data_IF_897980665478
#
_entry.id   IF_897980665478
#
_cell.length_a   1.000
_cell.length_b   1.000
_cell.length_c   1.000
_cell.angle_alpha   90.00
_cell.angle_beta   90.00
_cell.angle_gamma   90.00
#
_symmetry.space_group_name_H-M   'P 1'
#
loop_
_entity.id
_entity.type
_entity.pdbx_description
1 polymer ?
#
# COMPACT_ATOMS: atom_id res chain seq x y z
N UNK A 1 -10.88 5.34 -4.37
CA UNK A 1 -9.40 6.17 -5.52
C UNK A 1 -8.12 5.18 -5.32
N UNK A 2 -7.74 4.31 -4.24
CA UNK A 2 -6.50 3.91 -4.59
C UNK A 2 -6.20 3.26 -5.72
N UNK A 3 -7.37 2.06 -5.96
CA UNK A 3 -7.08 1.22 -6.97
C UNK A 3 -6.76 1.76 -8.24
N UNK A 4 -7.66 2.32 -8.43
CA UNK A 4 -7.41 2.92 -10.17
C UNK A 4 -6.74 4.14 -10.23
N UNK A 5 -6.07 4.85 -9.25
CA UNK A 5 -4.58 5.56 -9.39
C UNK A 5 -3.46 4.77 -9.41
N UNK A 6 -3.39 3.07 -9.14
CA UNK A 6 -2.12 2.39 -8.94
C UNK A 6 -2.58 1.32 -10.42
N UNK A 7 -3.61 1.40 -11.11
CA UNK A 7 -3.68 1.04 -12.21
C UNK A 7 -3.22 1.78 -13.33
N UNK A 8 -3.85 3.31 -13.35
CA UNK A 8 -3.46 4.18 -14.09
C UNK A 8 -1.89 4.61 -14.14
N UNK A 9 -1.35 4.53 -13.08
CA UNK A 9 0.17 4.42 -12.60
C UNK A 9 0.85 3.46 -13.51
N UNK A 10 0.30 2.18 -13.26
CA UNK A 10 1.13 1.35 -13.55
C UNK A 10 0.95 0.72 -15.17
N UNK A 11 0.03 1.16 -15.97
CA UNK A 11 -0.66 1.70 -17.17
C UNK A 11 0.44 2.62 -18.21
N UNK A 12 0.75 3.84 -17.22
CA UNK A 12 1.42 4.64 -17.24
C UNK A 12 3.03 4.34 -17.43
N UNK A 13 3.50 3.71 -16.37
CA UNK A 13 4.72 3.31 -16.26
C UNK A 13 5.10 1.83 -16.82
N UNK A 14 4.33 1.34 -17.58
CA UNK A 14 4.48 -0.21 -18.48
C UNK A 14 4.36 0.34 -19.64
N UNK A 15 3.66 1.00 -20.25
CA UNK A 15 3.67 1.81 -21.73
C UNK A 15 5.12 2.67 -22.23
N UNK A 16 5.62 2.33 -23.39
CA UNK A 16 6.83 3.30 -23.77
C UNK A 16 6.03 3.88 -25.04
N UNK A 17 4.78 3.83 -25.37
CA UNK A 17 4.35 4.79 -25.82
C UNK A 17 3.25 5.85 -26.00
N UNK A 18 2.76 6.47 -26.45
CA UNK A 18 1.39 7.45 -25.65
C UNK A 18 0.49 6.36 -25.98
N UNK A 19 0.52 6.36 -27.47
CA UNK A 19 -0.79 5.18 -28.30
C UNK A 19 -1.20 3.75 -27.43
N UNK A 20 0.05 3.20 -26.67
CA UNK A 20 -0.38 2.16 -25.87
C UNK A 20 -0.48 2.17 -24.48
N UNK A 21 -0.19 3.52 -24.33
CA UNK A 21 -0.91 3.81 -22.73
C UNK A 21 -2.40 4.47 -23.24
N UNK A 22 -2.74 4.92 -24.45
CA UNK A 22 -4.09 5.36 -24.21
C UNK A 22 -4.80 4.30 -24.40
N UNK A 23 -4.33 3.28 -25.26
CA UNK A 23 -5.08 1.81 -25.66
C UNK A 23 -5.25 1.34 -23.73
N UNK A 24 -4.62 0.85 -23.16
CA UNK A 24 -4.10 0.24 -21.93
C UNK A 24 -4.95 0.78 -21.05
N UNK A 25 -5.80 2.42 -21.30
CA UNK A 25 -6.39 3.45 -20.20
C UNK A 25 -7.82 2.91 -20.48
N UNK A 26 -7.94 3.14 -21.77
CA UNK A 26 -9.10 2.59 -22.16
C UNK A 26 -9.41 1.14 -22.20
N UNK A 27 -8.97 0.37 -22.21
CA UNK A 27 -9.30 -1.23 -21.74
C UNK A 27 -9.26 -1.08 -20.43
N UNK A 28 -8.43 -0.38 -19.47
CA UNK A 28 -8.79 -0.34 -18.23
C UNK A 28 -10.43 0.36 -17.87
N UNK A 29 -10.50 1.38 -18.19
CA UNK A 29 -11.83 2.03 -18.27
C UNK A 29 -12.97 1.28 -18.67
N UNK A 30 -12.77 0.56 -19.57
CA UNK A 30 -14.11 -0.34 -20.42
C UNK A 30 -14.13 -1.92 -19.02
N UNK A 31 -13.23 -2.34 -18.40
CA UNK A 31 -13.10 -3.37 -17.76
C UNK A 31 -13.81 -2.69 -16.06
N UNK A 32 -13.37 -1.59 -15.80
CA UNK A 32 -13.87 -1.25 -14.57
C UNK A 32 -15.50 -0.01 -14.58
N UNK A 33 -15.99 0.29 -15.61
CA UNK A 33 -17.25 0.57 -16.16
C UNK A 33 -18.02 -0.98 -15.87
N UNK A 34 -17.49 -2.39 -16.29
CA UNK A 34 -18.29 -3.28 -16.68
C UNK A 34 -18.31 -3.93 -14.83
N UNK A 35 -17.08 -3.48 -14.17
CA UNK A 35 -17.03 -4.07 -12.73
C UNK A 35 -17.82 -3.42 -11.62
N UNK A 36 -17.78 -1.90 -11.88
CA UNK A 36 -18.31 -0.62 -11.43
C UNK A 36 -19.07 0.55 -11.99
N UNK A 37 -20.29 0.57 -12.80
CA UNK A 37 -21.40 1.27 -13.56
C UNK A 37 -21.32 2.67 -12.86
N UNK A 38 -21.62 3.00 -11.56
CA UNK A 38 -21.49 4.79 -11.09
C UNK A 38 -20.94 5.14 -10.31
N UNK A 39 -19.37 4.58 -10.62
CA UNK A 39 -18.04 6.00 -10.00
C UNK A 39 -16.96 5.67 -10.83
N UNK A 40 -17.34 6.08 -11.85
CA UNK A 40 -15.89 6.46 -13.13
C UNK A 40 -16.42 7.31 -13.64
N UNK A 41 -15.94 8.79 -13.35
CA UNK A 41 -15.91 9.97 -14.15
C UNK A 41 -14.29 10.93 -14.68
N UNK A 42 -13.88 10.82 -16.43
CA UNK A 42 -12.87 10.20 -17.13
C UNK A 42 -12.09 12.03 -16.56
N UNK A 43 -12.88 12.69 -16.41
CA UNK A 43 -12.41 14.46 -15.48
C UNK A 43 -11.73 14.23 -14.98
N UNK A 44 -11.67 12.69 -13.79
CA UNK A 44 -10.57 13.12 -12.60
C UNK A 44 -8.73 13.34 -13.10
N UNK A 45 -9.01 12.79 -14.07
CA UNK A 45 -7.32 12.61 -14.64
C UNK A 45 -6.98 13.82 -15.67
N UNK A 46 -6.28 14.45 -15.43
CA UNK A 46 -5.69 15.40 -16.71
C UNK A 46 -4.20 14.95 -16.77
N UNK A 47 -4.11 14.46 -17.63
CA UNK A 47 -2.75 14.23 -18.10
C UNK A 47 -1.77 14.54 -17.78
N UNK A 48 -0.39 14.69 -17.23
CA UNK A 48 0.32 15.30 -16.36
C UNK A 48 1.42 15.37 -17.77
N UNK A 49 2.23 16.59 -18.16
CA UNK A 49 2.66 17.03 -19.57
C UNK A 49 3.78 15.94 -19.39
N UNK A 50 3.91 15.55 -20.89
CA UNK A 50 4.67 15.05 -21.75
C UNK A 50 6.21 14.88 -21.49
N UNK A 51 6.83 13.65 -20.63
CA UNK A 51 8.44 13.39 -20.73
C UNK A 51 8.01 12.00 -21.52
N UNK A 52 8.36 12.36 -22.84
CA UNK A 52 8.53 11.13 -24.22
C UNK A 52 10.07 10.43 -23.49
N UNK A 53 9.84 9.31 -22.40
CA UNK A 53 10.87 8.80 -22.16
C UNK A 53 10.59 7.23 -22.86
N UNK A 54 11.88 6.93 -23.90
CA UNK A 54 11.03 5.21 -23.98
C UNK A 54 12.16 4.06 -23.68
N UNK A 55 11.27 2.97 -22.99
CA UNK A 55 12.47 1.78 -22.04
C UNK A 55 12.23 1.24 -23.08
N UNK A 56 14.16 1.28 -23.35
CA UNK A 56 14.07 0.13 -24.22
C UNK A 56 15.45 -1.05 -22.95
N UNK A 57 14.80 -1.92 -22.49
CA UNK A 57 16.00 -2.96 -22.15
C UNK A 57 16.42 -3.12 -21.33
N UNK A 58 16.14 -3.82 -19.68
CA UNK A 58 16.63 -4.23 -19.09
C UNK A 58 18.58 -5.51 -18.59
N UNK A 59 18.20 -5.95 -20.07
CA UNK A 59 19.19 -7.09 -20.47
C UNK A 59 20.58 -6.22 -20.52
N UNK A 60 20.17 -5.08 -21.50
CA UNK A 60 21.76 -4.65 -22.34
C UNK A 60 22.83 -3.80 -21.63
N UNK A 61 22.57 -3.30 -20.64
CA UNK A 61 23.33 -2.30 -19.99
C UNK A 61 24.99 -2.59 -19.93
N UNK A 62 25.16 -3.88 -19.54
CA UNK A 62 26.55 -4.67 -19.22
C UNK A 62 27.04 -4.45 -20.68
N UNK A 63 26.25 -5.08 -21.30
CA UNK A 63 26.81 -5.75 -23.11
C UNK A 63 27.03 -4.30 -23.43
N UNK A 64 25.95 -3.08 -23.54
CA UNK A 64 25.92 -2.11 -23.99
C UNK A 64 27.32 -1.19 -23.46
N UNK A 65 27.58 -1.00 -22.30
CA UNK A 65 28.63 -0.35 -22.00
C UNK A 65 30.04 -1.05 -22.32
N UNK A 66 29.73 -1.92 -22.41
CA UNK A 66 31.04 -3.14 -22.87
C UNK A 66 31.04 -2.60 -24.19
N UNK A 67 29.91 -2.82 -25.56
CA UNK A 67 30.19 -2.10 -26.85
C UNK A 67 30.81 -0.90 -26.79
N UNK A 68 30.15 -0.11 -26.35
CA UNK A 68 30.51 1.37 -26.18
C UNK A 68 31.88 1.13 -26.28
N UNK A 69 32.84 1.05 -25.03
CA UNK A 69 34.14 1.04 -24.80
C UNK A 69 34.52 0.19 -26.16
N UNK A 70 34.11 -0.84 -27.04
CA UNK A 70 34.75 -1.69 -27.88
C UNK A 70 35.04 -1.22 -29.13
N UNK A 71 33.79 -0.13 -29.36
CA UNK A 71 33.69 0.43 -30.90
C UNK A 71 33.80 1.74 -30.83
N UNK A 72 33.03 2.41 -29.79
CA UNK A 72 32.45 4.17 -30.05
C UNK A 72 33.55 4.64 -28.93
N UNK A 73 34.87 4.73 -28.82
CA UNK A 73 35.96 4.87 -27.63
C UNK A 73 35.74 6.54 -27.70
N UNK A 74 35.46 7.04 -29.11
CA UNK A 74 35.88 8.55 -29.04
C UNK A 74 34.60 9.16 -29.11
N UNK A 75 33.71 8.97 -28.94
CA UNK A 75 32.29 9.61 -28.95
C UNK A 75 32.01 9.40 -27.52
N UNK A 76 31.49 10.55 -27.10
CA UNK A 76 31.33 10.92 -25.53
C UNK A 76 29.67 10.22 -25.56
N UNK A 77 29.45 8.91 -25.48
CA UNK A 77 27.91 8.29 -25.51
C UNK A 77 27.54 8.12 -24.33
N UNK A 78 26.76 9.30 -23.50
CA UNK A 78 26.04 8.88 -22.09
C UNK A 78 24.94 8.29 -22.25
N UNK A 79 24.55 7.52 -20.94
CA UNK A 79 23.61 6.54 -21.04
C UNK A 79 22.69 7.19 -20.23
N UNK A 80 21.55 8.14 -20.59
CA UNK A 80 20.80 9.12 -19.69
C UNK A 80 19.76 8.18 -19.20
N UNK A 81 19.62 6.70 -19.32
CA UNK A 81 18.61 5.94 -18.14
C UNK A 81 19.29 5.19 -18.12
N UNK A 82 18.89 4.89 -16.52
CA UNK A 82 19.23 3.51 -15.54
C UNK A 82 18.13 2.50 -15.76
N UNK A 83 18.27 1.36 -16.12
CA UNK A 83 17.12 0.23 -16.18
C UNK A 83 17.19 0.13 -14.63
N UNK A 84 16.07 -0.28 -14.04
CA UNK A 84 15.38 -0.64 -12.07
C UNK A 84 14.39 -1.41 -12.25
N UNK A 85 14.50 -2.48 -11.60
CA UNK A 85 13.88 -3.32 -11.39
C UNK A 85 12.22 -2.85 -10.77
N UNK A 86 10.95 -3.59 -11.81
CA UNK A 86 9.52 -2.93 -11.59
C UNK A 86 9.28 -3.55 -10.18
N UNK A 87 10.24 -4.63 -9.32
CA UNK A 87 9.38 -4.73 -7.83
C UNK A 87 10.63 -3.92 -7.09
N UNK A 88 11.28 -2.66 -7.79
CA UNK A 88 11.78 -1.71 -7.14
C UNK A 88 10.47 -0.47 -6.83
N UNK A 89 9.44 0.07 -7.85
CA UNK A 89 8.73 0.76 -7.74
C UNK A 89 7.56 0.48 -6.91
N UNK A 90 6.95 -0.93 -6.65
CA UNK A 90 6.37 -1.48 -6.57
C UNK A 90 6.39 -2.87 -4.95
N UNK A 91 5.99 -2.88 -3.86
CA UNK A 91 6.07 -3.68 -3.06
C UNK A 91 5.12 -5.18 -3.81
N UNK A 92 6.16 -6.39 -3.81
CA UNK A 92 5.79 -7.21 -4.14
C UNK A 92 4.39 -7.93 -3.43
N UNK A 93 3.84 -7.30 -2.75
CA UNK A 93 2.42 -7.57 -2.05
C UNK A 93 2.02 -6.19 -1.36
N UNK A 94 0.46 -6.24 -1.47
CA UNK A 94 -0.28 -5.01 -1.02
C UNK A 94 0.27 -4.83 0.60
N UNK A 95 0.29 -3.81 1.10
CA UNK A 95 0.48 -3.88 2.75
C UNK A 95 -0.92 -4.25 3.08
N UNK A 96 -0.89 -4.87 4.30
CA UNK A 96 -1.98 -5.71 4.85
C UNK A 96 -1.90 -4.78 5.43
N UNK A 97 -3.50 -4.18 5.84
CA UNK A 97 -4.42 -3.31 6.48
C UNK A 97 -4.11 -3.67 8.03
N UNK A 98 -4.11 -2.57 8.96
CA UNK A 98 -3.51 -2.95 10.26
C UNK A 98 -4.80 -3.92 10.76
N UNK A 99 -5.94 -3.23 10.78
CA UNK A 99 -7.26 -4.84 11.46
C UNK A 99 -7.10 -5.71 11.11
N UNK A 100 -6.23 -6.15 9.95
CA UNK A 100 -5.95 -7.50 9.65
C UNK A 100 -4.88 -8.42 9.75
N UNK A 101 -3.84 -7.54 10.12
CA UNK A 101 -2.58 -7.87 11.08
C UNK A 101 -2.67 -8.93 12.08
N UNK A 102 -2.16 -9.90 12.44
CA UNK A 102 -2.70 -11.26 13.65
C UNK A 102 -1.12 -11.17 13.79
N UNK A 103 -0.87 -11.75 15.34
CA UNK A 103 0.82 -11.73 15.90
C UNK A 103 1.05 -10.39 15.75
N UNK A 104 0.59 -9.22 17.02
CA UNK A 104 0.75 -8.22 16.98
C UNK A 104 0.70 -8.11 18.03
N UNK A 105 1.43 -6.88 18.69
CA UNK A 105 2.13 -6.15 20.24
C UNK A 105 0.84 -4.88 20.00
N UNK A 106 0.23 -4.68 20.77
CA UNK A 106 -1.17 -3.63 20.64
C UNK A 106 -0.65 -2.89 22.34
N UNK A 107 -0.73 -2.01 22.09
CA UNK A 107 -1.27 -0.67 23.25
C UNK A 107 -2.68 -0.40 23.04
N UNK A 108 -3.40 -0.68 24.52
CA UNK A 108 -4.80 0.32 24.60
C UNK A 108 -4.55 1.13 25.74
N UNK A 109 -5.23 2.82 25.13
CA UNK A 109 -5.27 3.98 26.07
C UNK A 109 -6.43 3.97 26.68
N UNK A 110 -7.22 4.29 28.19
CA UNK A 110 -7.97 4.84 27.82
C UNK A 110 -8.28 6.20 27.49
N UNK A 111 -9.84 6.91 26.95
CA UNK A 111 -9.90 8.22 26.95
C UNK A 111 -10.42 8.65 28.41
N UNK A 112 -11.20 8.16 29.15
CA UNK A 112 -11.95 8.00 30.32
C UNK A 112 -11.16 8.34 31.56
N UNK A 113 -9.79 8.01 31.72
CA UNK A 113 -8.77 8.08 32.79
C UNK A 113 -7.15 7.67 31.95
N UNK A 114 -6.24 7.83 33.27
CA UNK A 114 -5.00 7.14 32.43
C UNK A 114 -4.48 5.92 32.36
N UNK A 115 -5.48 4.89 32.50
CA UNK A 115 -5.62 3.72 32.60
C UNK A 115 -4.32 3.64 31.30
N UNK A 116 -3.84 2.37 30.85
CA UNK A 116 -3.43 1.63 29.81
C UNK A 116 -2.84 0.38 30.00
N UNK A 117 -3.12 -0.89 28.73
CA UNK A 117 -2.79 -2.04 29.37
C UNK A 117 -2.25 -2.07 27.50
N UNK A 118 -1.20 -2.73 27.68
CA UNK A 118 -0.67 -3.63 26.55
C UNK A 118 -0.88 -5.20 26.63
N UNK A 119 -0.57 -5.62 25.47
CA UNK A 119 -1.08 -6.84 24.94
C UNK A 119 -0.96 -7.42 23.58
N UNK A 120 -0.60 -8.81 23.79
CA UNK A 120 -0.38 -9.61 22.20
C UNK A 120 -1.55 -10.37 21.86
N UNK A 121 -1.53 -10.62 20.44
CA UNK A 121 -2.81 -11.14 19.81
C UNK A 121 -2.37 -12.01 18.99
N UNK A 122 -2.35 -13.37 19.00
CA UNK A 122 -2.34 -14.69 17.22
C UNK A 122 -3.61 -14.32 16.65
N UNK A 123 -5.01 -13.48 17.02
CA UNK A 123 -5.67 -13.25 16.34
C UNK A 123 -5.85 -12.19 15.09
N UNK A 124 -7.03 -11.84 14.61
CA UNK A 124 -6.44 -10.80 14.03
C UNK A 124 -6.73 -9.16 15.13
N UNK A 125 -5.97 -8.17 14.37
CA UNK A 125 -6.36 -7.50 15.32
C UNK A 125 -7.58 -6.68 15.52
N UNK A 126 -8.28 -6.39 14.55
CA UNK A 126 -10.04 -5.91 14.46
C UNK A 126 -10.85 -6.76 15.25
N UNK A 127 -10.67 -8.12 15.26
CA UNK A 127 -11.26 -9.40 16.29
C UNK A 127 -11.20 -9.43 17.43
N UNK A 128 -9.65 -8.86 17.63
CA UNK A 128 -9.06 -9.09 19.39
C UNK A 128 -9.64 -7.54 20.11
N UNK A 129 -9.78 -6.08 19.61
CA UNK A 129 -10.54 -5.30 19.74
C UNK A 129 -11.77 -5.34 19.96
N UNK A 130 -12.45 -6.06 19.10
CA UNK A 130 -14.14 -6.15 19.24
C UNK A 130 -14.50 -6.94 20.64
N UNK A 131 -13.40 -8.34 20.75
CA UNK A 131 -13.59 -8.94 21.83
C UNK A 131 -13.17 -8.18 23.32
N UNK A 132 -12.46 -7.64 23.15
CA UNK A 132 -12.24 -6.55 24.29
C UNK A 132 -13.64 -5.65 24.72
N UNK A 133 -14.47 -4.76 23.54
CA UNK A 133 -15.26 -4.23 24.10
C UNK A 133 -16.62 -4.69 24.49
N UNK A 134 -16.45 -6.11 23.63
CA UNK A 134 -17.73 -6.67 23.53
C UNK A 134 -18.51 -7.56 24.40
N UNK A 135 -17.15 -9.02 24.29
CA UNK A 135 -17.60 -10.30 24.38
C UNK A 135 -16.54 -10.94 25.88
N UNK A 136 -15.31 -10.30 25.75
CA UNK A 136 -14.27 -11.21 26.52
C UNK A 136 -14.01 -10.56 27.85
N UNK A 137 -14.95 -11.26 28.42
CA UNK A 137 -15.00 -11.05 30.27
C UNK A 137 -14.45 -11.01 30.88
N UNK A 138 -13.07 -12.08 30.38
CA UNK A 138 -11.83 -12.34 31.52
C UNK A 138 -10.84 -11.27 30.82
N UNK A 139 -10.72 -10.24 29.82
CA UNK A 139 -10.07 -9.42 29.27
C UNK A 139 -10.23 -7.94 30.69
N UNK A 140 -8.97 -7.72 31.19
CA UNK A 140 -8.69 -6.49 31.86
C UNK A 140 -9.14 -5.07 31.21
N UNK A 141 -9.53 -5.29 30.10
CA UNK A 141 -9.86 -4.00 29.06
C UNK A 141 -11.85 -4.09 29.51
N UNK A 142 -12.08 -5.37 28.81
CA UNK A 142 -13.49 -5.42 29.11
C UNK A 142 -13.83 -4.80 30.72
N UNK A 143 -13.10 -5.47 31.42
CA UNK A 143 -13.56 -5.36 32.91
C UNK A 143 -13.92 -3.81 33.70
N UNK A 144 -12.48 -3.50 32.99
CA UNK A 144 -12.22 -1.88 33.17
C UNK A 144 -13.47 -0.97 32.52
N UNK A 145 -14.25 -1.05 31.22
CA UNK A 145 -14.80 -0.79 30.69
C UNK A 145 -16.75 -0.94 31.37
N UNK A 146 -16.75 -2.20 32.04
CA UNK A 146 -17.81 -2.86 33.23
C UNK A 146 -18.06 -1.57 34.19
N UNK A 147 -17.00 -1.74 34.89
CA UNK A 147 -16.85 -0.92 35.75
C UNK A 147 -16.66 0.48 35.99
N UNK A 148 -16.53 0.87 34.79
CA UNK A 148 -16.51 2.36 34.61
C UNK A 148 -17.59 2.68 33.30
N UNK A 149 -18.85 3.00 33.86
CA UNK A 149 -19.75 3.79 32.46
C UNK A 149 -19.21 5.17 31.60
N UNK A 150 -18.45 5.93 32.29
CA UNK A 150 -17.60 7.12 31.82
C UNK A 150 -16.54 6.52 31.28
N UNK A 151 -15.80 5.57 31.37
CA UNK A 151 -14.64 4.88 30.74
C UNK A 151 -14.97 4.64 29.37
N UNK A 152 -15.88 3.58 29.27
CA UNK A 152 -16.79 2.85 28.51
C UNK A 152 -17.29 3.67 27.02
N UNK A 153 -18.28 4.83 27.71
CA UNK A 153 -18.92 5.81 26.48
C UNK A 153 -17.93 6.48 26.07
N UNK A 154 -16.62 7.11 26.09
CA UNK A 154 -15.29 7.63 25.92
C UNK A 154 -14.59 6.66 25.32
N UNK A 155 -14.29 5.11 25.39
CA UNK A 155 -13.69 4.30 24.81
C UNK A 155 -13.85 3.79 23.14
N UNK A 156 -13.08 3.45 22.06
CA UNK A 156 -13.73 3.27 20.84
C UNK A 156 -12.68 2.27 20.60
N UNK A 157 -12.72 1.99 19.21
CA UNK A 157 -11.31 1.00 18.47
C UNK A 157 -10.32 2.32 18.24
N UNK A 158 -10.59 3.59 18.54
CA UNK A 158 -9.46 4.31 18.26
C UNK A 158 -8.45 4.72 19.37
N UNK A 159 -9.21 3.88 20.19
CA UNK A 159 -8.02 3.88 21.26
C UNK A 159 -7.05 2.61 21.92
N UNK A 160 -7.06 1.86 20.64
CA UNK A 160 -6.15 0.92 19.82
C UNK A 160 -5.07 0.92 19.18
N UNK A 161 -3.53 0.85 19.44
CA UNK A 161 -2.92 1.31 18.49
C UNK A 161 -1.53 0.20 18.42
N UNK A 162 -1.21 0.09 17.00
CA UNK A 162 -0.21 -1.28 17.05
C UNK A 162 1.11 -0.67 17.25
N UNK A 163 2.36 -1.62 17.75
CA UNK A 163 3.06 -1.23 18.38
C UNK A 163 3.82 -2.33 17.53
N UNK A 164 4.04 -3.45 17.85
CA UNK A 164 4.92 -4.05 16.48
C UNK A 164 4.22 -5.47 16.30
N UNK A 165 4.60 -6.20 15.03
CA UNK A 165 4.45 -7.53 14.88
C UNK A 165 5.41 -8.71 15.26
N UNK A 166 5.46 -9.41 16.07
CA UNK A 166 6.05 -10.60 16.83
C UNK A 166 7.21 -11.57 15.76
N UNK A 167 8.19 -11.06 15.22
CA UNK A 167 8.69 -12.54 14.71
C UNK A 167 7.92 -13.78 14.60
N UNK A 168 7.74 -14.38 13.18
CA UNK A 168 7.68 -15.89 13.54
C UNK A 168 9.04 -16.70 13.68
N UNK A 169 8.32 -17.05 15.37
CA UNK A 169 9.21 -18.20 15.93
C UNK A 169 9.50 -19.50 15.04
#
# INVERSE_FOLDING_TARGET
MGLIKTLVDRAYKINNTWLGFHEDINNLTDILKEYFPCSFNREDYKPLPTLHRPLLCYHSKKNIRHFIRRYCNDLDIKLVFSSFKIGNLFGVKDPVPDGLRSRVVYKFVCAGCNACYVGETCRHFSSRIREHLVSDRASHIFRHLKDSPHCRALCSTDNFHLRQSTPRA
#
